data_IF_840423698711
#
_entry.id   IF_840423698711
#
_cell.length_a   1.000
_cell.length_b   1.000
_cell.length_c   1.000
_cell.angle_alpha   90.00
_cell.angle_beta   90.00
_cell.angle_gamma   90.00
#
_symmetry.space_group_name_H-M   'P 1'
#
loop_
_entity.id
_entity.type
_entity.pdbx_description
1 polymer ?
#
# COMPACT_ATOMS: atom_id res chain seq x y z
N UNK A 1 22.36 -35.39 -13.73
CA UNK A 1 21.06 -35.06 -12.23
C UNK A 1 20.20 -34.42 -12.84
N UNK A 2 19.17 -34.58 -12.89
CA UNK A 2 18.09 -34.11 -13.42
C UNK A 2 17.19 -33.41 -11.78
N UNK A 3 17.46 -32.01 -11.65
CA UNK A 3 16.62 -31.62 -10.65
C UNK A 3 15.05 -31.19 -10.62
N UNK A 4 14.72 -31.64 -10.54
CA UNK A 4 13.26 -31.32 -10.27
C UNK A 4 12.42 -30.42 -9.42
N UNK A 5 11.99 -29.53 -10.16
CA UNK A 5 11.95 -27.78 -9.07
C UNK A 5 10.40 -28.70 -8.56
N UNK A 6 10.58 -28.90 -7.42
CA UNK A 6 8.45 -29.06 -7.32
C UNK A 6 8.17 -27.47 -7.68
N UNK A 7 7.29 -27.65 -7.72
CA UNK A 7 5.76 -26.72 -7.82
C UNK A 7 5.66 -26.10 -7.26
N UNK A 8 5.67 -24.82 -6.52
CA UNK A 8 4.52 -24.20 -5.52
C UNK A 8 3.43 -24.46 -5.56
N UNK A 9 2.73 -24.96 -4.59
CA UNK A 9 1.04 -25.53 -4.74
C UNK A 9 0.41 -24.12 -4.28
N UNK A 10 0.07 -23.60 -5.28
CA UNK A 10 -0.82 -22.54 -4.98
C UNK A 10 -2.08 -23.43 -4.74
N UNK A 11 -2.61 -23.21 -2.77
CA UNK A 11 -3.56 -23.69 -2.75
C UNK A 11 -5.24 -23.04 -3.58
N UNK A 12 -6.17 -23.79 -3.83
CA UNK A 12 -7.43 -23.32 -4.38
C UNK A 12 -8.26 -22.07 -3.26
N UNK A 13 -9.24 -21.51 -4.12
CA UNK A 13 -9.72 -20.08 -3.71
C UNK A 13 -10.52 -20.53 -2.46
N UNK A 14 -10.78 -22.55 -2.21
CA UNK A 14 -11.73 -22.58 -0.99
C UNK A 14 -10.96 -23.11 -0.27
N UNK A 15 -9.34 -23.00 0.27
CA UNK A 15 -8.39 -23.20 1.25
C UNK A 15 -8.42 -22.19 1.51
N UNK A 16 -8.95 -20.81 0.74
CA UNK A 16 -8.42 -19.56 1.70
C UNK A 16 -9.44 -18.91 2.58
N UNK A 17 -10.94 -19.26 1.93
CA UNK A 17 -12.26 -19.06 3.24
C UNK A 17 -11.90 -19.73 4.34
N UNK A 18 -11.57 -21.45 4.29
CA UNK A 18 -11.01 -22.22 5.52
C UNK A 18 -10.24 -21.43 6.46
N UNK A 19 -9.01 -21.00 6.28
CA UNK A 19 -8.03 -20.46 6.89
C UNK A 19 -8.66 -19.40 7.77
N UNK A 20 -9.04 -18.78 7.26
CA UNK A 20 -9.83 -17.33 7.26
C UNK A 20 -10.57 -17.21 8.58
N UNK A 21 -11.72 -18.49 8.22
CA UNK A 21 -12.68 -18.88 9.12
C UNK A 21 -12.01 -19.00 10.53
N UNK A 22 -11.08 -19.89 10.39
CA UNK A 22 -10.25 -20.54 11.82
C UNK A 22 -9.84 -19.57 12.57
N UNK A 23 -9.12 -18.10 12.19
CA UNK A 23 -8.41 -17.16 12.63
C UNK A 23 -9.40 -16.43 13.57
N UNK A 24 -10.86 -16.55 13.46
CA UNK A 24 -12.03 -15.53 13.74
C UNK A 24 -12.96 -15.53 14.76
N UNK A 25 -12.55 -17.03 15.57
CA UNK A 25 -13.51 -17.13 16.44
C UNK A 25 -13.07 -17.06 18.29
N UNK A 26 -12.13 -16.31 18.59
CA UNK A 26 -11.47 -16.32 19.93
C UNK A 26 -10.80 -14.78 20.54
N UNK A 27 -11.21 -14.29 21.19
CA UNK A 27 -10.65 -13.03 21.98
C UNK A 27 -9.11 -13.58 22.46
N UNK A 28 -8.48 -12.60 21.51
CA UNK A 28 -7.04 -12.91 22.04
C UNK A 28 -6.26 -11.59 22.29
N UNK A 29 -5.77 -11.72 24.18
CA UNK A 29 -4.77 -10.71 24.19
C UNK A 29 -3.54 -10.44 23.51
N UNK A 30 -3.39 -9.25 22.87
CA UNK A 30 -2.26 -8.95 21.89
C UNK A 30 -1.00 -8.57 22.64
N UNK A 31 -1.66 -7.32 23.44
CA UNK A 31 -0.97 -6.56 24.44
C UNK A 31 -1.53 -6.32 25.59
N UNK A 32 -0.77 -5.81 26.46
CA UNK A 32 -1.72 -4.24 27.86
C UNK A 32 -2.10 -3.50 27.42
N UNK A 33 -2.38 -3.12 26.07
CA UNK A 33 -2.96 -2.45 25.12
C UNK A 33 -3.82 -2.78 24.37
N UNK A 34 -3.84 -4.26 23.87
CA UNK A 34 -4.90 -4.04 22.65
C UNK A 34 -5.78 -5.68 23.02
N UNK A 35 -6.89 -6.14 22.23
CA UNK A 35 -7.58 -7.07 22.27
C UNK A 35 -7.91 -7.38 20.78
N UNK A 36 -8.07 -8.48 20.28
CA UNK A 36 -8.55 -8.78 19.01
C UNK A 36 -9.89 -9.60 19.51
N UNK A 37 -10.80 -9.07 18.99
CA UNK A 37 -12.28 -9.54 19.67
C UNK A 37 -13.08 -9.86 18.30
N UNK A 38 -13.38 -10.87 18.06
CA UNK A 38 -14.65 -11.05 17.01
C UNK A 38 -13.74 -10.91 15.36
N UNK A 39 -12.60 -11.01 15.49
CA UNK A 39 -11.56 -10.33 14.41
C UNK A 39 -11.40 -9.20 14.02
N UNK A 40 -11.27 -8.41 15.15
CA UNK A 40 -11.14 -7.43 14.59
C UNK A 40 -10.51 -6.31 15.91
N UNK A 41 -9.30 -5.35 15.57
CA UNK A 41 -8.24 -5.07 16.45
C UNK A 41 -8.93 -3.89 17.28
N UNK A 42 -8.61 -4.13 18.28
CA UNK A 42 -9.56 -2.96 19.59
C UNK A 42 -8.40 -2.21 20.69
N UNK A 43 -8.28 -1.31 20.64
CA UNK A 43 -7.51 -0.50 22.07
C UNK A 43 -8.47 -0.87 23.04
N UNK A 44 -7.16 -1.59 23.79
CA UNK A 44 -8.43 -2.05 25.51
C UNK A 44 -8.42 -0.60 26.07
N UNK A 45 -10.21 -0.74 26.49
CA UNK A 45 -10.57 0.05 27.39
C UNK A 45 -9.78 0.78 28.61
N UNK A 46 -9.36 1.46 28.83
CA UNK A 46 -9.07 2.10 30.12
C UNK A 46 -10.50 1.96 30.89
N UNK A 47 -9.83 0.53 31.87
CA UNK A 47 -11.28 0.42 32.88
C UNK A 47 -10.23 -0.22 33.67
N UNK A 48 -9.73 0.45 35.03
CA UNK A 48 -10.19 -0.33 36.28
C UNK A 48 -11.00 -1.01 36.42
N UNK A 49 -11.18 -2.11 37.04
CA UNK A 49 -12.03 -3.06 37.28
C UNK A 49 -11.82 -2.76 38.92
N UNK A 50 -12.30 -1.80 39.64
CA UNK A 50 -12.02 -1.42 41.11
C UNK A 50 -13.69 -2.30 40.99
N UNK A 51 -13.80 -3.09 41.97
CA UNK A 51 -15.15 -3.38 42.67
C UNK A 51 -15.22 -2.95 43.53
N UNK A 52 -16.85 -2.24 43.30
CA UNK A 52 -17.28 -1.81 44.82
C UNK A 52 -19.36 -2.48 44.45
N UNK A 53 -19.58 -2.85 45.23
CA UNK A 53 -21.23 -2.95 45.67
C UNK A 53 -21.89 -2.18 45.43
N UNK A 54 -23.40 -2.08 45.08
CA UNK A 54 -24.44 -1.94 45.60
C UNK A 54 -25.19 -0.61 45.29
N UNK A 55 -26.58 -0.49 44.38
CA UNK A 55 -27.84 0.11 45.14
C UNK A 55 -27.90 1.26 43.78
N UNK A 56 -29.23 1.01 43.29
CA UNK A 56 -29.50 2.18 42.09
C UNK A 56 -29.69 3.57 42.44
N UNK A 57 -29.17 3.89 41.36
CA UNK A 57 -30.10 5.51 41.19
C UNK A 57 -29.37 6.17 39.37
N UNK A 58 -30.37 6.33 38.27
CA UNK A 58 -29.73 6.46 37.20
C UNK A 58 -28.36 6.87 36.83
N UNK A 59 -28.22 5.99 35.95
CA UNK A 59 -26.59 6.25 35.00
C UNK A 59 -26.39 7.17 34.09
N UNK A 60 -25.53 7.74 34.57
CA UNK A 60 -24.90 9.15 33.98
C UNK A 60 -23.90 9.30 33.26
N UNK A 61 -23.42 8.43 32.49
CA UNK A 61 -22.61 7.88 31.80
C UNK A 61 -23.21 7.13 30.62
N UNK A 62 -24.07 7.72 29.76
CA UNK A 62 -23.96 7.30 28.29
C UNK A 62 -22.44 8.01 27.97
N UNK A 63 -21.19 7.05 28.25
CA UNK A 63 -19.62 7.69 27.49
C UNK A 63 -19.95 8.17 26.03
N UNK A 64 -19.89 9.32 25.69
CA UNK A 64 -19.66 9.56 24.32
C UNK A 64 -18.73 8.83 23.77
N UNK A 65 -19.62 7.85 23.04
CA UNK A 65 -18.71 7.15 22.27
C UNK A 65 -18.50 8.04 20.89
N UNK A 66 -16.94 8.36 21.05
CA UNK A 66 -15.92 8.39 19.71
C UNK A 66 -15.95 7.38 18.93
N UNK A 67 -17.18 7.74 18.18
CA UNK A 67 -17.63 6.66 17.00
C UNK A 67 -16.35 6.28 16.29
N UNK A 68 -15.60 5.09 16.49
CA UNK A 68 -14.00 4.36 16.16
C UNK A 68 -14.64 4.26 14.58
N UNK A 69 -13.78 5.15 14.22
CA UNK A 69 -13.89 5.46 12.56
C UNK A 69 -12.84 4.60 11.59
N UNK A 70 -13.61 3.37 10.76
CA UNK A 70 -12.85 2.42 10.42
C UNK A 70 -12.25 2.95 9.28
N UNK A 71 -10.85 2.52 8.49
CA UNK A 71 -10.17 2.99 7.54
C UNK A 71 -11.18 2.73 6.39
N UNK A 72 -11.50 4.28 5.56
CA UNK A 72 -12.12 4.26 3.87
C UNK A 72 -10.75 3.96 2.92
N UNK A 73 -11.87 3.49 2.26
CA UNK A 73 -10.63 3.44 0.43
C UNK A 73 -10.08 5.13 0.66
N UNK A 74 -10.63 6.38 1.13
CA UNK A 74 -9.99 7.16 0.84
C UNK A 74 -8.59 7.53 1.68
N UNK A 75 -9.13 6.89 2.94
CA UNK A 75 -7.98 6.66 4.25
C UNK A 75 -6.89 6.22 3.51
N UNK A 76 -7.26 4.88 2.74
CA UNK A 76 -6.11 4.23 2.45
C UNK A 76 -5.10 4.71 1.65
N UNK A 77 -5.78 4.94 0.32
CA UNK A 77 -5.23 6.11 -1.11
C UNK A 77 -4.18 7.21 -0.57
N UNK A 78 -4.53 8.25 0.82
CA UNK A 78 -3.90 9.03 1.49
C UNK A 78 -2.92 8.56 1.96
N UNK A 79 -2.91 7.35 2.97
CA UNK A 79 -1.79 6.67 3.83
C UNK A 79 -0.54 5.79 2.76
N UNK A 80 -1.35 5.77 0.99
CA UNK A 80 -0.38 4.99 0.85
C UNK A 80 0.52 5.92 -0.03
N UNK A 81 0.23 6.65 -0.40
CA UNK A 81 0.91 8.28 -1.01
C UNK A 81 1.81 8.56 0.05
N UNK A 82 1.67 8.28 1.48
CA UNK A 82 2.45 8.51 2.53
C UNK A 82 3.70 7.45 2.68
N UNK A 83 3.15 6.30 2.67
CA UNK A 83 4.31 5.10 2.56
C UNK A 83 5.05 5.13 1.36
N UNK A 84 4.57 5.43 0.17
CA UNK A 84 5.48 5.65 -1.19
C UNK A 84 6.57 6.54 -0.56
N UNK A 85 6.10 7.59 -0.41
CA UNK A 85 7.10 8.54 0.59
C UNK A 85 8.26 8.18 1.18
N UNK A 86 8.05 7.28 2.25
CA UNK A 86 8.79 7.23 3.36
C UNK A 86 9.07 5.83 2.65
N UNK A 87 9.05 4.84 1.60
CA UNK A 87 10.17 3.94 1.24
C UNK A 87 10.87 4.03 0.22
N UNK A 88 10.40 5.20 -0.30
CA UNK A 88 11.53 5.95 -1.69
C UNK A 88 12.68 6.25 -0.89
N UNK A 89 12.20 7.07 0.16
CA UNK A 89 13.36 7.88 0.83
C UNK A 89 14.43 6.72 1.73
N UNK A 90 13.85 5.81 2.24
CA UNK A 90 14.41 4.67 2.53
C UNK A 90 15.27 3.90 1.55
N UNK A 91 15.14 4.04 0.28
CA UNK A 91 15.83 3.66 -0.90
C UNK A 91 15.88 2.04 -0.80
N UNK A 92 14.71 2.05 -0.62
CA UNK A 92 13.81 0.38 -0.79
C UNK A 92 13.80 -0.05 -2.66
N UNK A 93 13.63 -1.21 -2.60
CA UNK A 93 14.07 -1.72 -4.10
C UNK A 93 12.08 -1.58 -4.17
N UNK A 94 12.20 -1.18 -5.37
CA UNK A 94 10.42 -1.28 -5.84
C UNK A 94 9.43 -1.89 -5.76
N UNK A 95 10.26 -3.48 -5.86
CA UNK A 95 9.24 -4.79 -5.73
C UNK A 95 8.72 -4.74 -4.16
N UNK A 96 9.72 -4.47 -3.11
CA UNK A 96 9.69 -4.08 -2.33
C UNK A 96 8.52 -3.15 -1.03
N UNK A 97 8.32 -2.05 -2.12
CA UNK A 97 7.74 -1.52 -2.05
C UNK A 97 6.12 -1.98 -2.57
N UNK A 98 6.05 -2.42 -3.43
CA UNK A 98 4.79 -2.69 -4.22
C UNK A 98 4.22 -4.12 -3.34
N UNK A 99 4.99 -4.83 -2.72
CA UNK A 99 4.96 -5.82 -1.77
C UNK A 99 4.28 -5.04 -0.60
N UNK A 100 4.47 -4.15 -0.32
CA UNK A 100 4.52 -3.86 1.21
C UNK A 100 3.16 -3.13 1.01
N UNK A 101 2.50 -2.45 -0.09
CA UNK A 101 1.10 -2.15 -0.38
C UNK A 101 0.34 -3.62 -0.55
N UNK A 102 0.74 -4.41 -1.52
CA UNK A 102 0.04 -5.62 -1.83
C UNK A 102 -0.69 -6.15 -0.30
N UNK A 103 0.65 -6.64 0.66
CA UNK A 103 -0.05 -6.64 1.51
C UNK A 103 -0.48 -5.95 2.48
N UNK A 104 -0.53 -4.89 2.63
CA UNK A 104 -1.34 -4.00 3.44
C UNK A 104 -2.70 -4.20 3.06
N UNK A 105 -3.40 -3.87 1.61
CA UNK A 105 -4.03 -3.63 0.72
C UNK A 105 -5.26 -5.69 1.31
N UNK A 106 -4.36 -6.68 1.32
CA UNK A 106 -4.83 -7.97 1.77
C UNK A 106 -5.13 -8.17 3.01
N UNK A 107 -4.39 -7.61 4.11
CA UNK A 107 -4.47 -7.18 5.57
C UNK A 107 -5.99 -6.85 5.66
N UNK A 108 -5.96 -5.56 4.84
CA UNK A 108 -6.86 -4.48 5.39
C UNK A 108 -8.61 -5.50 4.73
N UNK A 109 -8.41 -6.14 3.73
CA UNK A 109 -9.59 -6.64 3.48
C UNK A 109 -10.03 -7.88 4.40
N UNK A 110 -9.20 -8.71 5.10
CA UNK A 110 -9.55 -9.56 6.17
C UNK A 110 -9.62 -9.23 7.37
N UNK A 111 -8.74 -8.02 7.64
CA UNK A 111 -8.85 -7.18 9.00
C UNK A 111 -9.10 -5.79 8.93
N UNK A 112 -10.46 -5.56 9.30
CA UNK A 112 -10.65 -3.78 9.26
C UNK A 112 -9.61 -3.50 10.69
N UNK A 113 -9.63 -2.16 10.31
CA UNK A 113 -8.56 -1.48 11.56
C UNK A 113 -9.62 0.24 11.64
N UNK A 114 -9.12 0.84 12.33
CA UNK A 114 -9.52 1.73 13.20
C UNK A 114 -8.24 2.88 11.78
N UNK A 115 -8.82 4.47 12.19
CA UNK A 115 -7.58 5.02 11.61
C UNK A 115 -6.07 5.77 12.59
N UNK A 116 -6.64 5.14 13.68
CA UNK A 116 -5.12 4.97 14.54
C UNK A 116 -3.97 4.31 14.43
N UNK A 117 -4.58 3.14 14.09
CA UNK A 117 -3.68 1.95 13.49
C UNK A 117 -3.10 1.84 12.39
N UNK A 118 -3.62 2.34 11.44
CA UNK A 118 -3.16 2.30 9.70
C UNK A 118 -1.54 2.68 10.04
N UNK A 119 -1.36 3.31 10.33
CA UNK A 119 0.59 4.02 10.15
C UNK A 119 1.86 2.49 10.83
N UNK A 120 1.06 2.20 12.21
CA UNK A 120 1.61 1.31 12.83
C UNK A 120 1.75 -0.24 11.73
N UNK A 121 0.47 -0.52 11.46
CA UNK A 121 0.31 -1.72 10.60
C UNK A 121 1.14 -1.40 8.86
N UNK A 122 0.85 -0.25 8.98
CA UNK A 122 1.93 0.12 7.54
C UNK A 122 3.22 -0.08 7.77
N UNK A 123 3.76 -0.06 9.02
CA UNK A 123 5.02 0.06 9.49
C UNK A 123 5.81 -1.54 9.79
N UNK A 124 4.28 -2.40 10.37
CA UNK A 124 4.72 -3.90 9.89
C UNK A 124 4.90 -4.75 8.55
N UNK A 125 3.92 -4.21 7.70
CA UNK A 125 3.53 -4.63 6.25
C UNK A 125 5.30 -4.00 5.79
N UNK A 126 5.75 -3.05 5.78
CA UNK A 126 7.15 -2.39 5.47
C UNK A 126 7.96 -3.32 5.82
N UNK A 127 8.24 -3.87 7.00
CA UNK A 127 9.22 -4.40 7.84
C UNK A 127 9.04 -5.87 7.47
N UNK A 128 8.28 -6.34 7.27
CA UNK A 128 7.62 -7.71 6.76
C UNK A 128 8.21 -7.91 5.29
N UNK A 129 8.06 -6.86 4.23
CA UNK A 129 8.64 -7.11 3.03
C UNK A 129 10.03 -6.91 2.99
N UNK A 130 10.58 -5.92 3.65
CA UNK A 130 11.74 -5.27 3.65
C UNK A 130 12.68 -6.69 4.21
N UNK A 131 12.15 -7.34 5.33
CA UNK A 131 13.00 -8.75 5.93
C UNK A 131 12.68 -9.57 4.35
N UNK A 132 12.07 -9.74 4.16
CA UNK A 132 11.72 -11.28 3.03
C UNK A 132 12.27 -10.40 1.69
N UNK A 133 12.69 -9.26 1.18
CA UNK A 133 12.79 -8.86 -0.02
C UNK A 133 14.12 -7.84 -0.62
N UNK A 134 15.01 -7.63 0.59
CA UNK A 134 15.86 -6.70 0.74
C UNK A 134 16.57 -7.62 1.38
N UNK A 135 18.30 -7.35 0.79
CA UNK A 135 19.53 -7.97 1.10
C UNK A 135 19.42 -7.51 2.53
N UNK A 136 20.00 -8.62 3.51
CA UNK A 136 20.84 -8.36 4.73
C UNK A 136 21.93 -7.11 5.18
N UNK A 137 22.55 -6.85 4.61
CA UNK A 137 23.30 -5.55 3.73
C UNK A 137 22.49 -4.47 3.33
N UNK A 138 21.64 -4.41 2.55
CA UNK A 138 20.89 -3.47 2.73
C UNK A 138 20.08 -2.77 3.51
N UNK A 139 19.92 -3.99 4.23
CA UNK A 139 18.93 -3.63 5.87
C UNK A 139 19.54 -2.82 6.87
N UNK A 140 20.82 -3.33 6.85
CA UNK A 140 22.06 -2.59 7.79
C UNK A 140 21.99 -1.21 6.88
N UNK A 141 22.50 -0.80 5.67
CA UNK A 141 23.18 0.25 5.33
C UNK A 141 21.72 1.00 5.05
N UNK A 142 20.75 0.73 4.60
CA UNK A 142 19.08 1.98 4.84
C UNK A 142 19.03 1.86 6.21
N UNK A 143 19.28 1.40 7.08
CA UNK A 143 19.11 1.56 8.65
C UNK A 143 16.94 1.59 8.63
N UNK A 144 16.92 0.67 7.81
CA UNK A 144 15.38 0.55 7.50
C UNK A 144 14.52 0.51 9.25
N UNK A 145 15.32 -0.37 10.13
CA UNK A 145 14.35 -0.31 11.44
C UNK A 145 14.60 1.16 12.65
N UNK A 146 15.27 1.35 12.10
CA UNK A 146 15.64 3.03 13.15
C UNK A 146 14.67 3.84 11.97
N UNK A 147 14.95 3.83 11.10
CA UNK A 147 14.19 5.12 10.13
C UNK A 147 12.04 4.79 10.56
N UNK A 148 12.15 3.31 10.47
CA UNK A 148 10.74 2.94 10.58
C UNK A 148 10.43 3.22 12.48
N UNK A 149 11.18 2.81 13.51
CA UNK A 149 11.08 3.06 14.72
C UNK A 149 10.93 4.75 14.85
N UNK A 150 11.69 5.62 14.34
CA UNK A 150 11.68 7.25 14.19
C UNK A 150 10.18 7.77 14.09
N UNK A 151 9.83 7.21 12.91
CA UNK A 151 8.46 7.68 11.99
C UNK A 151 7.70 7.44 12.53
N UNK A 152 7.70 6.25 13.60
CA UNK A 152 6.51 5.77 14.64
C UNK A 152 6.32 7.06 15.93
N UNK A 153 7.57 7.51 16.10
CA UNK A 153 7.69 8.39 17.65
C UNK A 153 7.19 9.65 17.50
N UNK A 154 6.41 9.67 15.66
CA UNK A 154 6.16 11.22 15.15
C UNK A 154 4.33 11.00 14.91
N UNK A 155 3.93 9.98 15.14
CA UNK A 155 2.42 9.87 15.42
C UNK A 155 1.70 10.23 16.42
N UNK A 156 0.25 10.14 16.25
CA UNK A 156 -0.96 10.66 17.42
C UNK A 156 -0.55 9.24 17.89
N UNK A 157 -0.39 8.21 17.55
CA UNK A 157 -0.29 6.88 18.51
C UNK A 157 0.50 6.75 19.06
N UNK A 158 0.76 6.41 20.57
CA UNK A 158 2.07 6.65 20.93
C UNK A 158 2.28 4.98 20.94
N UNK A 159 2.87 4.45 19.64
CA UNK A 159 3.22 3.26 19.55
C UNK A 159 4.87 2.88 19.96
N UNK A 160 4.87 1.79 20.43
CA UNK A 160 6.58 1.27 20.75
C UNK A 160 6.87 0.29 19.56
N UNK A 161 8.10 -0.29 19.34
CA UNK A 161 8.30 -1.31 18.33
C UNK A 161 7.83 -2.51 18.78
N UNK A 162 7.48 -2.91 20.02
CA UNK A 162 6.58 -4.02 20.63
C UNK A 162 5.68 -4.03 19.83
N UNK A 163 4.78 -2.75 19.66
CA UNK A 163 3.54 -3.07 18.82
C UNK A 163 3.70 -3.50 17.64
N UNK A 164 4.92 -3.22 16.58
CA UNK A 164 5.16 -3.33 15.37
C UNK A 164 5.71 -5.28 15.44
N UNK A 165 6.42 -5.92 16.35
CA UNK A 165 6.59 -7.17 16.26
C UNK A 165 5.27 -7.79 16.24
N UNK A 166 4.27 -7.44 17.44
CA UNK A 166 3.24 -7.68 17.36
C UNK A 166 1.84 -8.11 16.48
N UNK A 167 2.13 -6.64 15.36
CA UNK A 167 1.51 -6.52 14.47
C UNK A 167 2.05 -7.62 13.21
N UNK A 168 3.54 -7.83 13.55
CA UNK A 168 3.91 -8.23 12.20
C UNK A 168 3.59 -9.83 12.26
N UNK A 169 3.35 -10.74 13.50
CA UNK A 169 2.89 -11.64 13.84
C UNK A 169 1.52 -11.85 13.58
N UNK A 170 0.87 -10.96 13.65
CA UNK A 170 -0.68 -10.73 12.99
C UNK A 170 -0.93 -11.26 11.88
N UNK A 171 -0.28 -10.15 11.07
CA UNK A 171 -0.15 -10.23 9.69
C UNK A 171 0.17 -11.03 8.97
N UNK A 172 0.91 -12.00 9.56
CA UNK A 172 1.79 -13.17 8.94
C UNK A 172 0.69 -14.32 9.51
N UNK A 173 0.32 -14.48 10.38
CA UNK A 173 -0.54 -15.18 10.89
C UNK A 173 -2.16 -15.09 9.89
N UNK A 174 -2.49 -14.34 10.04
CA UNK A 174 -4.31 -13.72 9.44
C UNK A 174 -3.59 -13.92 7.75
N UNK A 175 -2.48 -13.67 7.37
CA UNK A 175 -2.26 -13.88 5.71
C UNK A 175 -2.17 -15.75 5.52
N UNK A 176 -1.44 -16.01 6.27
CA UNK A 176 -1.08 -17.86 6.44
C UNK A 176 -0.09 -17.60 5.86
N UNK A 177 0.98 -16.68 6.13
CA UNK A 177 2.41 -16.37 5.70
C UNK A 177 2.50 -16.02 4.53
N UNK A 178 1.47 -16.45 3.80
CA UNK A 178 1.59 -16.00 1.91
C UNK A 178 2.18 -14.57 1.92
N UNK A 179 3.16 -14.42 1.85
CA UNK A 179 4.06 -12.79 2.06
C UNK A 179 4.08 -12.66 0.49
N UNK A 180 4.39 -13.08 -0.41
CA UNK A 180 4.87 -13.25 -1.56
C UNK A 180 3.05 -13.83 -2.80
N UNK A 181 3.04 -12.33 -3.20
CA UNK A 181 1.91 -12.38 -4.16
C UNK A 181 2.28 -11.76 -5.54
N UNK A 182 1.93 -12.08 -6.66
CA UNK A 182 2.23 -11.62 -7.96
C UNK A 182 1.81 -9.83 -7.99
N UNK A 183 2.20 -9.22 -8.20
CA UNK A 183 2.04 -7.69 -8.20
C UNK A 183 1.40 -7.14 -9.08
N UNK A 184 1.44 -5.98 -9.49
CA UNK A 184 1.08 -5.56 -11.16
C UNK A 184 2.84 -5.19 -11.44
N UNK A 185 3.46 -4.88 -10.50
CA UNK A 185 4.72 -4.17 -10.92
C UNK A 185 5.24 -6.26 -11.64
N UNK A 186 5.26 -6.84 -10.70
CA UNK A 186 6.10 -8.19 -11.13
C UNK A 186 5.79 -8.52 -12.01
N UNK A 187 4.24 -9.00 -12.53
CA UNK A 187 3.51 -9.02 -13.65
C UNK A 187 4.17 -8.21 -15.11
N UNK A 188 4.24 -7.09 -14.62
CA UNK A 188 5.21 -6.00 -15.69
C UNK A 188 6.30 -6.49 -16.53
N UNK A 189 7.20 -6.42 -15.47
CA UNK A 189 8.66 -7.09 -15.34
C UNK A 189 8.75 -8.26 -15.92
N UNK A 190 7.99 -9.54 -16.07
CA UNK A 190 8.00 -10.55 -16.39
C UNK A 190 7.19 -11.05 -17.51
N UNK A 191 6.90 -10.28 -18.28
CA UNK A 191 6.23 -9.69 -19.19
C UNK A 191 7.65 -9.22 -19.97
N UNK A 192 8.41 -7.87 -19.67
CA UNK A 192 9.28 -7.58 -20.52
C UNK A 192 10.24 -8.66 -20.54
N UNK A 193 10.64 -9.10 -19.69
CA UNK A 193 11.78 -10.24 -19.38
C UNK A 193 11.32 -11.40 -20.56
N UNK A 194 9.89 -11.99 -20.32
CA UNK A 194 9.68 -13.01 -21.70
C UNK A 194 9.55 -12.64 -23.06
N UNK A 195 9.42 -11.37 -23.42
CA UNK A 195 9.66 -10.37 -24.42
C UNK A 195 7.92 -10.67 -24.85
N UNK A 196 7.00 -10.86 -24.15
CA UNK A 196 5.68 -10.99 -24.68
C UNK A 196 5.25 -8.98 -24.47
N UNK A 197 6.03 -8.50 -23.82
CA UNK A 197 5.77 -6.89 -23.49
C UNK A 197 7.20 -6.04 -24.16
N UNK A 198 6.96 -5.17 -25.65
CA UNK A 198 8.52 -4.68 -26.07
C UNK A 198 7.98 -3.73 -26.39
N UNK A 199 8.94 -2.85 -25.29
CA UNK A 199 8.73 -1.27 -25.19
C UNK A 199 9.92 -0.94 -24.88
N UNK A 200 10.64 0.42 -25.74
CA UNK A 200 11.63 1.25 -25.67
C UNK A 200 11.89 2.03 -24.42
N UNK A 201 13.61 1.92 -24.07
CA UNK A 201 13.94 2.63 -22.80
C UNK A 201 12.73 3.61 -22.14
N UNK A 202 12.25 5.12 -23.08
CA UNK A 202 11.38 5.76 -22.55
C UNK A 202 9.97 5.43 -22.10
N UNK A 203 9.66 4.57 -22.96
CA UNK A 203 7.86 3.87 -22.69
C UNK A 203 8.42 3.02 -21.40
N UNK A 204 9.37 2.12 -20.94
CA UNK A 204 9.69 1.26 -20.23
C UNK A 204 9.47 3.09 -18.32
N UNK A 205 10.54 3.69 -18.26
CA UNK A 205 10.32 5.06 -17.77
C UNK A 205 8.53 5.26 -17.50
N UNK A 206 8.25 5.43 -18.82
CA UNK A 206 6.80 5.90 -18.73
C UNK A 206 5.49 5.09 -18.14
N UNK A 207 6.08 3.53 -18.42
CA UNK A 207 5.11 2.16 -18.13
C UNK A 207 5.02 2.30 -16.53
N UNK A 208 6.77 2.26 -15.91
CA UNK A 208 7.14 2.40 -14.47
C UNK A 208 6.31 3.13 -13.52
N UNK A 209 6.13 4.77 -14.30
CA UNK A 209 5.28 5.84 -13.73
C UNK A 209 3.87 5.39 -13.75
N UNK A 210 3.31 4.61 -14.52
CA UNK A 210 1.52 4.36 -14.36
C UNK A 210 1.53 3.39 -13.25
N UNK A 211 2.55 1.99 -13.37
CA UNK A 211 2.63 0.94 -12.65
C UNK A 211 2.71 1.65 -11.15
N UNK A 212 3.64 2.37 -10.79
CA UNK A 212 3.77 3.22 -9.10
C UNK A 212 2.22 4.50 -9.23
N UNK A 213 1.32 4.90 -9.97
CA UNK A 213 0.37 5.31 -9.97
C UNK A 213 -0.44 4.88 -9.52
N UNK A 214 -0.71 3.35 -10.20
CA UNK A 214 -1.72 2.75 -9.82
C UNK A 214 -2.00 2.19 -8.27
N UNK A 215 -0.96 2.09 -7.45
CA UNK A 215 -0.80 2.37 -6.35
C UNK A 215 -1.30 3.35 -5.25
N UNK A 216 -1.81 4.19 -5.87
CA UNK A 216 -2.12 5.92 -5.28
C UNK A 216 -3.83 5.92 -4.92
N UNK A 217 -4.35 4.76 -5.70
CA UNK A 217 -5.54 4.43 -5.94
C UNK A 217 -6.06 3.12 -5.97
N UNK A 218 -6.83 2.53 -4.68
CA UNK A 218 -7.48 0.78 -4.56
C UNK A 218 -8.29 0.68 -5.62
N UNK A 219 -8.84 1.19 -6.18
CA UNK A 219 -9.80 0.93 -7.50
C UNK A 219 -9.25 0.17 -8.30
N UNK A 220 -7.84 0.24 -8.54
CA UNK A 220 -7.29 -0.54 -9.64
C UNK A 220 -7.39 -1.79 -9.11
N UNK A 221 -7.83 -2.37 -7.61
CA UNK A 221 -8.01 -3.47 -7.52
C UNK A 221 -9.33 -4.03 -8.09
N UNK A 222 -9.92 -3.46 -8.41
CA UNK A 222 -11.10 -4.23 -8.67
C UNK A 222 -10.87 -4.47 -10.43
N UNK A 223 -9.90 -4.19 -11.13
CA UNK A 223 -9.58 -4.34 -12.48
C UNK A 223 -8.66 -5.92 -12.37
N UNK A 224 -9.01 -7.28 -13.45
CA UNK A 224 -8.08 -7.83 -13.66
C UNK A 224 -6.74 -7.30 -13.61
N UNK A 225 -5.28 -7.72 -13.63
CA UNK A 225 -3.86 -7.58 -13.45
C UNK A 225 -3.78 -7.23 -14.63
N UNK A 226 -3.83 -8.19 -15.65
CA UNK A 226 -3.82 -8.37 -17.30
C UNK A 226 -4.40 -6.65 -17.96
N UNK A 227 -5.62 -6.59 -17.45
CA UNK A 227 -6.07 -5.40 -18.23
C UNK A 227 -5.77 -4.13 -17.72
N UNK A 228 -4.74 -4.05 -16.55
CA UNK A 228 -4.17 -3.07 -16.19
C UNK A 228 -2.25 -2.94 -16.75
N UNK A 229 -2.37 -4.31 -16.83
CA UNK A 229 -0.79 -3.83 -17.22
C UNK A 229 -0.97 -3.71 -19.15
N UNK A 230 -2.25 -4.33 -19.94
CA UNK A 230 -2.48 -3.90 -21.03
C UNK A 230 -2.55 -2.28 -21.46
N UNK A 231 -3.76 -1.32 -20.36
CA UNK A 231 -3.67 -0.06 -20.11
C UNK A 231 -2.50 0.55 -20.44
N UNK A 232 -1.48 0.42 -19.59
CA UNK A 232 -0.53 0.78 -19.36
C UNK A 232 0.99 0.94 -20.35
N UNK A 233 0.58 -0.57 -21.31
CA UNK A 233 0.96 -0.77 -22.54
C UNK A 233 0.78 0.39 -23.79
N UNK A 234 -0.76 0.17 -23.41
CA UNK A 234 -1.37 0.92 -24.30
C UNK A 234 -1.27 2.87 -24.60
N UNK A 235 -1.13 3.20 -22.74
CA UNK A 235 -0.39 4.60 -22.48
C UNK A 235 0.56 4.91 -22.79
N UNK A 236 1.07 4.29 -23.12
CA UNK A 236 3.28 4.34 -23.29
C UNK A 236 3.48 3.92 -25.05
N UNK A 237 2.55 3.13 -25.66
CA UNK A 237 2.71 2.70 -26.89
C UNK A 237 2.22 3.54 -27.92
N UNK A 238 0.48 3.71 -28.08
CA UNK A 238 -0.80 4.08 -28.56
C UNK A 238 -1.19 5.45 -28.40
N UNK A 239 -0.99 5.60 -26.89
CA UNK A 239 -1.52 7.00 -26.95
C UNK A 239 -0.81 8.23 -27.30
N UNK A 240 -1.00 8.97 -28.18
CA UNK A 240 -0.58 10.51 -28.67
C UNK A 240 -1.12 11.56 -28.03
N UNK A 241 -0.32 12.37 -27.56
CA UNK A 241 -1.07 13.96 -26.53
C UNK A 241 -2.00 14.69 -27.96
N UNK A 242 -2.48 15.01 -27.53
CA UNK A 242 -3.53 15.92 -28.40
C UNK A 242 -4.11 15.36 -30.01
N UNK A 243 -4.08 14.04 -29.94
CA UNK A 243 -5.21 13.20 -30.73
C UNK A 243 -6.21 13.13 -30.62
N UNK A 244 -7.27 13.11 -31.23
CA UNK A 244 -8.66 12.30 -31.13
C UNK A 244 -8.90 10.62 -31.33
N UNK A 245 -8.47 10.77 -29.82
CA UNK A 245 -8.24 8.96 -29.70
C UNK A 245 -9.62 8.83 -29.56
N UNK A 246 -10.29 7.61 -30.02
CA UNK A 246 -12.00 7.24 -29.69
C UNK A 246 -11.50 6.30 -28.51
N UNK A 247 -11.92 6.56 -27.35
CA UNK A 247 -11.88 5.87 -26.88
C UNK A 247 -13.03 4.67 -26.41
N UNK A 248 -14.51 5.14 -27.07
CA UNK A 248 -15.64 4.41 -27.60
C UNK A 248 -15.50 3.64 -28.34
N UNK A 249 -13.89 3.25 -28.89
CA UNK A 249 -13.76 1.86 -29.90
C UNK A 249 -12.88 1.17 -28.89
N UNK A 250 -12.41 1.51 -27.97
CA UNK A 250 -11.44 0.46 -27.07
C UNK A 250 -12.45 -0.66 -26.25
N UNK A 251 -11.67 -1.81 -25.92
CA UNK A 251 -12.59 -2.48 -25.68
C UNK A 251 -12.85 -1.98 -23.79
N UNK A 252 -13.83 -2.47 -23.39
CA UNK A 252 -13.76 -2.03 -22.03
C UNK A 252 -13.42 -2.16 -20.64
N UNK A 253 -12.66 -3.79 -21.04
CA UNK A 253 -11.51 -3.73 -19.88
C UNK A 253 -10.55 -3.21 -19.57
N UNK A 254 -10.11 -2.94 -20.52
CA UNK A 254 -8.79 -1.40 -20.98
C UNK A 254 -9.25 -0.22 -20.84
N UNK A 255 -10.18 0.12 -21.12
CA UNK A 255 -10.50 1.58 -21.14
C UNK A 255 -10.39 1.80 -19.99
N UNK A 256 -11.45 1.32 -19.10
CA UNK A 256 -11.93 1.84 -17.60
C UNK A 256 -10.57 1.69 -16.90
N UNK A 257 -9.35 1.13 -16.36
CA UNK A 257 -8.06 1.37 -15.98
C UNK A 257 -7.84 2.77 -16.62
N UNK A 258 -7.24 2.44 -17.96
CA UNK A 258 -6.66 3.72 -19.15
C UNK A 258 -7.39 5.34 -18.88
N UNK A 259 -9.05 5.12 -18.52
CA UNK A 259 -9.27 6.40 -18.03
C UNK A 259 -9.25 6.65 -16.43
N UNK A 260 -8.97 5.82 -15.44
CA UNK A 260 -8.53 6.21 -14.19
C UNK A 260 -7.77 6.45 -13.67
N UNK A 261 -6.39 5.93 -15.17
CA UNK A 261 -5.08 6.56 -15.24
C UNK A 261 -5.13 8.24 -15.65
N UNK A 262 -5.64 8.47 -16.86
CA UNK A 262 -5.83 9.65 -16.97
C UNK A 262 -6.69 10.48 -15.92
N UNK A 263 -7.56 10.20 -14.87
CA UNK A 263 -7.58 10.93 -14.11
C UNK A 263 -6.75 11.32 -12.56
N UNK A 264 -6.64 10.03 -12.76
CA UNK A 264 -5.11 10.24 -11.55
C UNK A 264 -3.58 11.16 -12.13
N UNK A 265 -3.55 11.26 -13.25
CA UNK A 265 -2.43 11.88 -13.79
C UNK A 265 -2.94 13.33 -13.79
N UNK A 266 -3.81 13.63 -14.09
CA UNK A 266 -4.52 15.25 -14.64
C UNK A 266 -4.62 15.44 -13.00
N UNK A 267 -4.97 15.08 -12.13
CA UNK A 267 -5.29 14.93 -10.32
C UNK A 267 -4.07 15.26 -9.83
N UNK A 268 -2.71 14.79 -10.02
CA UNK A 268 -1.54 15.15 -9.62
C UNK A 268 -1.17 16.23 -10.50
N UNK A 269 -1.42 16.69 -11.90
CA UNK A 269 -1.28 18.09 -12.39
C UNK A 269 -1.68 19.29 -11.85
N UNK A 270 -3.22 18.98 -11.51
CA UNK A 270 -3.49 20.43 -10.96
C UNK A 270 -3.07 20.16 -9.23
N UNK A 271 -2.78 19.14 -8.57
CA UNK A 271 -2.44 19.36 -7.41
C UNK A 271 -1.47 20.05 -7.18
N UNK A 272 -0.43 20.03 -8.00
CA UNK A 272 0.85 21.06 -8.05
C UNK A 272 0.54 22.50 -7.42
N UNK A 273 -0.26 22.70 -7.61
CA UNK A 273 -0.85 23.96 -7.18
C UNK A 273 -1.27 24.13 -5.47
N UNK A 274 -2.24 23.78 -4.77
CA UNK A 274 -1.94 22.82 -3.49
C UNK A 274 -1.56 22.56 -2.58
N UNK A 275 -0.32 23.54 -1.39
CA UNK A 275 0.51 22.51 -0.92
C UNK A 275 0.15 21.40 0.28
N UNK A 276 -1.31 21.28 0.01
CA UNK A 276 -1.86 20.42 0.89
C UNK A 276 -2.04 18.78 0.33
N UNK A 277 -1.69 18.83 -1.28
CA UNK A 277 -1.24 17.36 -1.96
C UNK A 277 -0.19 17.01 -2.13
N UNK A 278 0.74 17.53 -0.98
CA UNK A 278 2.05 17.14 -0.79
C UNK A 278 2.57 15.62 -0.88
N UNK A 279 1.92 15.10 -0.63
CA UNK A 279 1.80 13.60 -0.47
C UNK A 279 2.01 12.89 -1.58
N UNK A 280 1.49 13.00 -2.70
CA UNK A 280 2.09 12.94 -3.83
C UNK A 280 3.31 12.69 -4.45
N UNK A 281 4.22 13.96 -3.94
CA UNK A 281 5.34 15.01 -4.64
C UNK A 281 6.35 13.67 -4.81
N UNK A 282 6.22 12.84 -4.41
CA UNK A 282 7.56 11.83 -4.36
C UNK A 282 7.50 10.91 -5.57
N UNK A 283 5.90 10.65 -5.85
CA UNK A 283 5.93 9.83 -7.16
C UNK A 283 6.97 10.91 -8.33
N UNK A 284 6.08 12.09 -8.48
CA UNK A 284 6.45 13.18 -9.39
C UNK A 284 8.31 13.12 -9.18
N UNK A 285 8.90 13.46 -7.76
CA UNK A 285 9.93 13.69 -7.76
C UNK A 285 10.96 12.12 -8.80
N UNK A 286 10.25 11.25 -8.18
CA UNK A 286 10.92 10.46 -8.80
C UNK A 286 10.91 9.77 -10.28
N UNK A 287 9.71 10.56 -10.96
CA UNK A 287 9.78 9.69 -12.41
C UNK A 287 9.20 11.22 -13.29
N UNK A 288 9.23 12.10 -13.15
CA UNK A 288 9.22 13.45 -13.86
C UNK A 288 9.83 13.49 -15.04
N UNK A 289 11.50 13.36 -14.48
CA UNK A 289 12.24 13.70 -15.01
C UNK A 289 12.93 12.63 -16.02
N UNK A 290 12.22 11.53 -16.16
CA UNK A 290 12.66 10.72 -17.07
C UNK A 290 11.24 10.46 -17.77
N UNK A 291 9.84 10.80 -17.72
CA UNK A 291 8.83 10.85 -18.24
C UNK A 291 9.12 11.63 -19.48
N UNK A 292 8.16 11.04 -20.53
CA UNK A 292 7.97 11.58 -21.87
C UNK A 292 7.19 12.74 -22.14
N UNK A 293 7.43 13.35 -22.75
CA UNK A 293 6.88 15.10 -22.95
C UNK A 293 5.23 14.91 -22.72
N UNK A 294 4.66 13.96 -22.91
CA UNK A 294 3.58 13.56 -23.04
C UNK A 294 2.69 13.03 -21.44
N UNK A 295 3.40 12.87 -20.76
CA UNK A 295 3.26 12.73 -19.09
C UNK A 295 3.91 13.72 -18.42
N UNK A 296 4.73 14.30 -18.76
CA UNK A 296 5.49 15.23 -17.84
C UNK A 296 4.62 16.30 -17.11
N UNK A 297 4.73 15.89 -15.91
CA UNK A 297 4.03 17.29 -14.93
C UNK A 297 4.71 18.55 -14.81
N UNK A 298 4.17 19.14 -15.49
CA UNK A 298 4.56 20.90 -15.51
C UNK A 298 5.08 21.28 -13.88
N UNK A 299 6.45 22.09 -13.88
CA UNK A 299 6.36 22.60 -12.75
C UNK A 299 6.03 23.92 -12.42
N UNK A 300 4.50 23.46 -11.61
CA UNK A 300 4.22 25.08 -10.64
C UNK A 300 5.64 25.57 -9.98
N UNK A 301 5.83 26.77 -10.10
CA UNK A 301 6.74 27.82 -9.25
C UNK A 301 6.78 27.49 -7.40
N UNK A 302 6.83 25.94 -7.60
CA UNK A 302 7.78 25.70 -5.98
C UNK A 302 8.93 26.16 -6.08
N UNK A 303 9.59 26.08 -4.78
CA UNK A 303 11.19 25.81 -4.65
C UNK A 303 11.99 24.73 -4.99
N UNK A 304 12.72 24.75 -5.38
CA UNK A 304 13.29 23.29 -6.00
C UNK A 304 13.31 22.54 -4.46
N UNK A 305 12.72 21.16 -4.97
CA UNK A 305 12.90 19.90 -4.14
C UNK A 305 14.05 19.28 -3.66
N UNK A 306 13.99 19.77 -2.12
CA UNK A 306 14.85 19.12 -1.38
C UNK A 306 14.81 17.51 -0.64
N UNK A 307 14.44 16.90 -1.45
CA UNK A 307 13.99 15.30 -1.39
C UNK A 307 15.52 14.56 -1.74
N UNK A 308 15.42 13.46 -1.24
CA UNK A 308 16.40 12.32 -1.06
C UNK A 308 16.30 11.69 -2.37
N UNK A 309 15.25 12.07 -3.26
CA UNK A 309 14.73 11.15 -4.42
C UNK A 309 15.79 12.12 -5.72
N UNK A 310 15.43 13.75 -5.13
CA UNK A 310 15.43 14.88 -5.91
C UNK A 310 17.93 15.10 -5.91
N UNK A 311 17.81 14.44 -4.10
CA UNK A 311 19.07 14.59 -3.79
C UNK A 311 19.72 13.53 -3.12
N UNK A 312 19.80 12.36 -3.84
CA UNK A 312 20.23 10.98 -2.82
C UNK A 312 21.54 11.10 -2.09
#
# INVERSE_FOLDING_TARGET
MVLTAKRSLSPSTEDDEVSVKRCCRRDVKLTDKFTLHRGWLHKKGTGDVAAVDGSSAGFPWQRTTSRLRHVTTQDRNMYVAALYTLTNNMGLMQDTIHMSISLLDRFLKIQPITLEWLEVVSIACIWITAKFNETHTALSTLRVKETLQQRQGRGKGNWSWHHVLVLECQILKRLGFRILHPTLQWQFQQGVTAGTISLTPAQLDDAQYFIDLSLMDASFQSFAVADVVDAVVFLTTEFLPNSNFEFESMEPRVRDPVMLFFVLHLNLQKGGSDPKSSIHRSLICKHNQRLSKAWRHHKSPAPPCDCRICHP
#
